data_IF_018442947074
#
_entry.id   IF_018442947074
#
_cell.length_a   1.000
_cell.length_b   1.000
_cell.length_c   1.000
_cell.angle_alpha   90.00
_cell.angle_beta   90.00
_cell.angle_gamma   90.00
#
_symmetry.space_group_name_H-M   'P 1'
#
loop_
_entity.id
_entity.type
_entity.pdbx_description
1 polymer ?
#
# COMPACT_ATOMS: atom_id res chain seq x y z
N UNK A 1 -0.62 -23.38 5.05
CA UNK A 1 -0.88 -23.17 4.23
C UNK A 1 0.11 -22.65 2.71
N UNK A 2 0.80 -22.21 3.24
CA UNK A 2 2.28 -22.13 2.17
C UNK A 2 2.45 -23.41 1.41
N UNK A 3 2.76 -24.38 2.27
CA UNK A 3 3.78 -25.58 1.92
C UNK A 3 2.25 -26.65 0.88
N UNK A 4 1.36 -26.16 1.33
CA UNK A 4 -0.23 -26.85 0.49
C UNK A 4 -0.43 -26.34 -0.87
N UNK A 5 -0.10 -25.19 -0.97
CA UNK A 5 -0.16 -24.59 -2.09
C UNK A 5 1.12 -24.95 -3.46
N UNK A 6 1.98 -25.44 -2.79
CA UNK A 6 3.17 -25.51 -3.95
C UNK A 6 2.65 -26.97 -4.78
N UNK A 7 2.68 -27.98 -4.66
CA UNK A 7 2.28 -28.91 -5.32
C UNK A 7 1.06 -28.39 -6.37
N UNK A 8 -0.03 -27.29 -6.34
CA UNK A 8 -0.79 -27.12 -7.28
C UNK A 8 -0.02 -25.90 -7.80
N UNK A 9 0.71 -25.42 -7.06
CA UNK A 9 1.85 -24.08 -8.18
C UNK A 9 2.39 -24.84 -9.27
N UNK A 10 3.25 -25.91 -8.64
CA UNK A 10 3.66 -27.27 -9.59
C UNK A 10 3.01 -27.80 -10.80
N UNK A 11 1.82 -28.25 -10.75
CA UNK A 11 0.84 -28.82 -11.73
C UNK A 11 0.57 -27.52 -12.56
N UNK A 12 0.32 -26.11 -11.95
CA UNK A 12 -0.43 -24.87 -12.88
C UNK A 12 0.78 -24.75 -13.66
N UNK A 13 2.07 -24.85 -13.20
CA UNK A 13 3.37 -24.50 -13.87
C UNK A 13 3.40 -25.06 -15.19
N UNK A 14 3.25 -26.72 -14.83
CA UNK A 14 3.49 -27.50 -16.05
C UNK A 14 3.17 -27.98 -16.95
N UNK A 15 1.32 -27.32 -16.29
CA UNK A 15 0.23 -27.95 -17.71
C UNK A 15 0.27 -26.18 -18.62
N UNK A 16 1.04 -24.90 -18.34
CA UNK A 16 0.10 -23.70 -18.61
C UNK A 16 0.78 -24.02 -20.01
N UNK A 17 0.37 -23.49 -21.08
CA UNK A 17 0.49 -23.36 -22.22
C UNK A 17 1.64 -22.47 -22.45
N UNK A 18 2.12 -21.50 -21.81
CA UNK A 18 3.16 -20.45 -21.86
C UNK A 18 4.55 -21.35 -21.71
N UNK A 19 4.48 -22.01 -20.99
CA UNK A 19 5.64 -23.07 -20.39
C UNK A 19 5.70 -24.49 -21.34
N UNK A 20 4.73 -24.56 -21.70
CA UNK A 20 5.07 -26.17 -22.60
C UNK A 20 6.06 -25.95 -23.80
N UNK A 21 6.94 -27.30 -23.45
CA UNK A 21 8.07 -27.48 -24.66
C UNK A 21 9.44 -26.39 -23.93
N UNK A 22 9.23 -25.96 -22.79
CA UNK A 22 10.55 -25.11 -22.34
C UNK A 22 10.88 -25.73 -21.19
N UNK A 23 12.23 -25.79 -20.98
CA UNK A 23 12.84 -26.42 -19.54
C UNK A 23 13.00 -24.86 -18.26
N UNK A 24 12.18 -25.45 -17.93
CA UNK A 24 11.37 -24.28 -16.46
C UNK A 24 12.30 -24.96 -14.94
N UNK A 25 12.41 -23.84 -14.83
CA UNK A 25 12.69 -23.87 -13.30
C UNK A 25 12.41 -23.23 -12.15
N UNK A 26 11.36 -23.06 -11.12
CA UNK A 26 10.98 -22.83 -10.30
C UNK A 26 11.51 -22.54 -8.67
N UNK A 27 11.87 -21.49 -8.72
CA UNK A 27 12.28 -21.09 -7.66
C UNK A 27 11.38 -20.22 -6.35
N UNK A 28 10.89 -21.19 -5.56
CA UNK A 28 9.95 -20.07 -4.44
C UNK A 28 11.01 -19.57 -3.66
N UNK A 29 10.28 -18.29 -3.17
CA UNK A 29 11.43 -17.14 -2.49
C UNK A 29 10.78 -17.13 -0.73
N UNK A 30 11.93 -17.48 -0.30
CA UNK A 30 11.86 -17.90 1.16
C UNK A 30 11.44 -16.89 1.87
N UNK A 31 11.65 -15.54 1.79
CA UNK A 31 10.74 -14.36 2.28
C UNK A 31 9.47 -14.17 1.79
N UNK A 32 8.66 -14.14 2.46
CA UNK A 32 7.29 -13.08 2.65
C UNK A 32 6.41 -14.09 3.40
N UNK A 33 5.32 -13.08 4.37
CA UNK A 33 4.80 -13.38 5.34
C UNK A 33 3.12 -13.84 4.97
N UNK A 34 2.90 -12.67 3.69
CA UNK A 34 1.86 -12.70 3.41
C UNK A 34 1.40 -13.40 1.70
N UNK A 35 2.54 -14.03 1.45
CA UNK A 35 2.09 -14.71 -0.22
C UNK A 35 2.70 -15.68 -0.46
N UNK A 36 2.35 -16.29 -1.43
CA UNK A 36 3.52 -17.77 -1.57
C UNK A 36 4.41 -16.73 -3.16
N UNK A 37 4.99 -16.71 -3.19
CA UNK A 37 5.72 -15.99 -4.67
C UNK A 37 7.03 -16.92 -5.08
N UNK A 38 6.73 -17.29 -5.98
CA UNK A 38 7.62 -18.37 -7.37
C UNK A 38 8.12 -17.84 -8.49
N UNK A 39 9.36 -17.59 -8.90
CA UNK A 39 10.30 -17.34 -10.21
C UNK A 39 10.50 -18.57 -10.97
N UNK A 40 9.59 -18.33 -12.01
CA UNK A 40 10.16 -18.92 -12.70
C UNK A 40 10.39 -18.97 -14.03
N UNK A 41 11.48 -19.47 -14.05
CA UNK A 41 12.54 -19.06 -15.24
C UNK A 41 12.95 -20.36 -16.48
N UNK A 42 12.75 -19.81 -17.41
CA UNK A 42 13.02 -20.64 -18.77
C UNK A 42 14.04 -20.31 -19.95
N UNK A 43 14.55 -20.38 -20.53
CA UNK A 43 15.91 -19.79 -21.09
C UNK A 43 16.01 -18.55 -22.11
N UNK A 44 14.17 -18.38 -22.35
CA UNK A 44 14.33 -17.29 -22.66
C UNK A 44 13.72 -16.16 -22.06
N UNK A 45 12.87 -16.36 -20.51
CA UNK A 45 11.74 -15.63 -19.93
C UNK A 45 12.28 -15.57 -18.51
N UNK A 46 12.05 -15.05 -18.19
CA UNK A 46 11.72 -15.08 -16.27
C UNK A 46 10.18 -14.29 -15.98
N UNK A 47 9.58 -15.06 -14.87
CA UNK A 47 8.13 -14.37 -14.51
C UNK A 47 8.13 -14.94 -13.04
N UNK A 48 7.68 -13.67 -12.19
CA UNK A 48 6.81 -14.38 -10.96
C UNK A 48 5.47 -14.76 -10.93
N UNK A 49 5.31 -15.32 -9.96
CA UNK A 49 3.94 -16.16 -9.65
C UNK A 49 3.74 -15.45 -8.69
N UNK A 50 2.90 -14.72 -7.86
CA UNK A 50 2.43 -14.45 -6.86
C UNK A 50 1.12 -14.60 -6.44
N UNK A 51 0.83 -15.34 -5.34
CA UNK A 51 -0.41 -16.08 -4.60
C UNK A 51 -0.55 -15.40 -3.65
N UNK A 52 -1.62 -14.71 -3.09
CA UNK A 52 -1.48 -14.33 -1.61
C UNK A 52 -2.66 -15.39 -0.69
N UNK A 53 -1.88 -15.62 0.06
CA UNK A 53 -1.63 -16.75 1.11
C UNK A 53 -3.32 -16.49 1.59
N UNK A 54 -3.86 -15.21 2.00
CA UNK A 54 -5.18 -14.73 2.52
C UNK A 54 -6.03 -14.64 1.72
N UNK A 55 -7.17 -14.87 2.08
CA UNK A 55 -8.40 -14.89 0.34
C UNK A 55 -8.36 -13.32 0.47
N UNK A 56 -8.15 -12.79 1.95
CA UNK A 56 -9.13 -11.31 2.21
C UNK A 56 -8.17 -10.13 1.56
N UNK A 57 -6.69 -10.17 1.23
CA UNK A 57 -5.88 -9.48 0.81
C UNK A 57 -5.65 -8.97 -0.32
N UNK A 58 -5.76 -9.61 -0.94
CA UNK A 58 -5.17 -10.12 -2.41
C UNK A 58 -6.10 -9.93 -3.60
N UNK A 59 -6.99 -9.82 -3.40
CA UNK A 59 -8.07 -9.24 -4.65
C UNK A 59 -7.88 -7.97 -5.15
N UNK A 60 -7.55 -8.05 -6.65
CA UNK A 60 -7.23 -6.26 -7.20
C UNK A 60 -5.89 -6.32 -7.31
N UNK A 61 -4.55 -7.38 -6.94
CA UNK A 61 -3.54 -6.83 -7.14
C UNK A 61 -3.07 -6.41 -8.71
N UNK A 62 -3.46 -7.42 -9.80
CA UNK A 62 -3.61 -7.51 -10.88
C UNK A 62 -4.40 -6.33 -11.58
N UNK A 63 -5.45 -5.76 -10.97
CA UNK A 63 -6.61 -4.79 -11.79
C UNK A 63 -5.48 -3.87 -11.37
N UNK A 64 -5.31 -3.15 -9.97
CA UNK A 64 -4.38 -2.32 -9.96
C UNK A 64 -2.85 -1.91 -10.99
N UNK A 65 -1.87 -2.95 -10.24
CA UNK A 65 -0.82 -2.39 -11.49
C UNK A 65 -1.29 -2.37 -13.17
N UNK A 66 -2.51 -2.87 -13.69
CA UNK A 66 -2.74 -2.67 -15.16
C UNK A 66 -3.07 -1.19 -14.76
N UNK A 67 -4.05 -0.35 -14.13
CA UNK A 67 -4.63 0.41 -14.57
C UNK A 67 -3.81 1.55 -13.86
N UNK A 68 -2.48 1.61 -13.09
CA UNK A 68 -1.47 2.44 -12.66
C UNK A 68 -0.29 2.55 -14.20
N UNK A 69 -0.12 1.18 -14.72
CA UNK A 69 0.70 1.16 -15.53
C UNK A 69 0.06 1.97 -17.46
N UNK A 70 -1.14 1.89 -17.26
CA UNK A 70 -2.27 3.14 -18.09
C UNK A 70 -2.24 3.86 -17.73
N UNK A 71 -1.92 4.76 -16.39
CA UNK A 71 -1.45 5.99 -15.94
C UNK A 71 -0.18 6.67 -15.68
N UNK A 72 0.66 5.78 -16.74
CA UNK A 72 2.25 5.85 -16.54
C UNK A 72 2.98 5.65 -15.31
N UNK A 73 2.30 5.01 -14.51
CA UNK A 73 3.33 4.30 -13.61
C UNK A 73 4.12 3.42 -13.70
N UNK A 74 5.19 2.87 -13.54
CA UNK A 74 6.15 1.98 -13.84
C UNK A 74 5.58 1.33 -13.06
N UNK A 75 5.06 0.10 -12.78
CA UNK A 75 5.10 -1.43 -12.15
C UNK A 75 5.26 -2.75 -12.79
N UNK A 76 5.53 -3.56 -12.43
CA UNK A 76 5.66 -5.13 -13.44
C UNK A 76 4.64 -5.34 -14.08
N UNK A 77 4.84 -5.48 -15.15
CA UNK A 77 3.73 -5.89 -15.95
C UNK A 77 3.14 -6.82 -15.54
N UNK A 78 2.05 -7.04 -15.71
CA UNK A 78 1.01 -8.16 -15.53
C UNK A 78 0.55 -8.82 -16.59
N UNK A 79 0.94 -10.20 -16.75
CA UNK A 79 1.32 -11.35 -17.58
C UNK A 79 -0.37 -11.82 -18.10
N UNK A 80 -0.59 -12.08 -17.03
CA UNK A 80 -1.44 -13.14 -16.29
C UNK A 80 -2.66 -12.86 -15.31
N UNK A 81 -3.59 -13.23 -14.82
CA UNK A 81 -4.08 -13.34 -13.78
C UNK A 81 -5.20 -14.45 -13.39
N UNK A 82 -5.93 -14.49 -12.66
CA UNK A 82 -6.82 -16.19 -12.29
C UNK A 82 -6.84 -16.57 -11.17
N UNK A 83 -7.30 -17.89 -10.79
CA UNK A 83 -7.26 -18.80 -9.92
C UNK A 83 -6.83 -19.98 -9.88
N UNK A 84 -5.65 -20.39 -8.86
CA UNK A 84 -5.39 -21.66 -8.70
C UNK A 84 -5.92 -22.06 -7.40
N UNK A 85 -6.42 -23.17 -7.65
CA UNK A 85 -7.88 -23.77 -6.72
C UNK A 85 -8.74 -22.64 -6.22
N UNK A 86 -8.58 -21.97 -4.98
CA UNK A 86 -9.90 -20.82 -4.53
C UNK A 86 -8.86 -19.63 -4.12
N UNK A 87 -7.59 -19.62 -4.52
CA UNK A 87 -6.30 -18.52 -4.43
C UNK A 87 -6.37 -17.77 -5.83
N UNK A 88 -6.69 -16.51 -5.98
CA UNK A 88 -6.34 -15.74 -7.10
C UNK A 88 -4.83 -15.36 -7.09
N UNK A 89 -4.40 -15.49 -8.13
CA UNK A 89 -2.59 -15.12 -8.25
C UNK A 89 -2.29 -14.18 -9.41
N UNK A 90 -1.68 -13.48 -9.74
CA UNK A 90 -0.95 -12.49 -10.55
C UNK A 90 0.44 -13.01 -11.11
N UNK A 91 0.77 -13.33 -12.34
CA UNK A 91 1.65 -13.50 -13.16
C UNK A 91 2.45 -12.33 -13.79
N UNK A 92 3.79 -11.79 -13.32
CA UNK A 92 3.63 -10.10 -13.67
C UNK A 92 5.28 -10.99 -14.19
N UNK A 93 6.07 -9.64 -14.66
CA UNK A 93 7.63 -9.40 -15.02
C UNK A 93 8.43 -9.79 -14.02
N UNK A 94 9.19 -10.13 -14.25
CA UNK A 94 10.44 -10.46 -13.04
C UNK A 94 11.04 -8.88 -13.21
N UNK A 95 11.15 -8.27 -11.82
CA UNK A 95 11.97 -6.89 -12.05
C UNK A 95 13.55 -7.17 -11.31
N UNK A 96 14.36 -7.49 -12.04
CA UNK A 96 16.15 -7.59 -12.13
C UNK A 96 16.63 -6.24 -11.66
N UNK A 97 16.34 -5.84 -10.03
CA UNK A 97 16.42 -4.65 -9.24
C UNK A 97 16.34 -5.40 -7.90
N UNK A 98 17.62 -4.52 -7.04
CA UNK A 98 17.19 -4.63 -5.37
C UNK A 98 16.29 -3.47 -4.90
N UNK A 99 15.75 -3.86 -3.76
CA UNK A 99 14.38 -3.02 -3.15
C UNK A 99 15.25 -1.93 -2.92
N UNK A 100 14.54 -0.42 -2.92
CA UNK A 100 14.81 0.51 -3.16
C UNK A 100 15.51 0.81 -1.23
N UNK A 101 14.81 0.00 -0.17
CA UNK A 101 15.38 0.07 0.95
C UNK A 101 17.00 -0.53 1.08
N UNK A 102 16.68 -1.75 0.73
CA UNK A 102 18.24 -2.13 0.99
C UNK A 102 18.80 -1.62 0.43
N UNK A 103 18.80 -0.40 -0.95
CA UNK A 103 20.06 0.52 -1.55
C UNK A 103 19.71 1.91 -1.20
N UNK A 104 19.33 1.88 -0.16
CA UNK A 104 18.48 3.40 0.13
C UNK A 104 20.14 4.65 0.25
N UNK A 105 19.88 5.50 0.08
CA UNK A 105 21.13 6.12 -0.18
C UNK A 105 21.42 6.81 1.53
N UNK A 106 22.59 7.27 1.80
CA UNK A 106 22.94 8.00 2.89
C UNK A 106 23.21 9.55 2.81
N UNK A 107 23.55 9.77 1.10
CA UNK A 107 23.53 11.13 1.08
C UNK A 107 21.83 11.77 1.74
N UNK A 108 21.53 12.88 2.26
CA UNK A 108 20.36 13.59 2.48
C UNK A 108 19.75 14.15 1.44
N UNK A 109 20.62 14.84 0.51
CA UNK A 109 19.99 15.22 -0.32
C UNK A 109 18.91 14.34 -1.39
N UNK A 110 19.94 13.25 -1.77
CA UNK A 110 19.52 12.14 -2.53
C UNK A 110 18.08 11.71 -2.49
N UNK A 111 17.79 11.45 -0.45
CA UNK A 111 16.95 10.88 -0.06
C UNK A 111 15.60 11.69 -0.23
N UNK A 112 16.24 13.27 -0.25
CA UNK A 112 14.99 14.20 -0.07
C UNK A 112 14.42 14.62 -1.79
N UNK A 113 15.17 14.19 -2.82
CA UNK A 113 14.87 13.27 -3.99
C UNK A 113 14.23 12.48 -4.37
N UNK A 114 14.93 11.55 -3.83
CA UNK A 114 13.62 10.35 -3.90
C UNK A 114 12.26 10.46 -3.27
N UNK A 115 12.27 10.86 -2.16
CA UNK A 115 10.55 11.19 -1.67
C UNK A 115 9.96 12.13 -2.48
N UNK A 116 10.44 13.19 -3.06
CA UNK A 116 9.73 14.17 -3.91
C UNK A 116 9.39 13.32 -4.93
N UNK A 117 10.19 12.53 -5.63
CA UNK A 117 9.76 11.53 -6.81
C UNK A 117 8.87 10.24 -6.32
N UNK A 118 8.80 9.87 -5.48
CA UNK A 118 7.63 8.76 -4.81
C UNK A 118 6.22 9.68 -4.39
N UNK A 119 6.57 11.27 -3.96
CA UNK A 119 5.47 11.91 -4.09
C UNK A 119 4.77 12.05 -5.44
N UNK A 120 5.41 12.40 -6.28
CA UNK A 120 4.63 12.53 -7.76
C UNK A 120 4.17 10.89 -8.51
N UNK A 121 4.59 9.73 -8.38
CA UNK A 121 4.56 9.11 -8.37
C UNK A 121 3.03 8.01 -7.80
N UNK A 122 3.34 8.55 -6.66
CA UNK A 122 1.81 8.49 -5.87
C UNK A 122 0.94 8.78 -6.13
N UNK A 123 1.09 10.30 -6.43
CA UNK A 123 -0.33 11.77 -7.21
C UNK A 123 -0.38 10.84 -8.47
N UNK A 124 0.39 9.86 -9.32
CA UNK A 124 -0.05 9.47 -10.71
C UNK A 124 -0.84 8.51 -10.67
N UNK A 125 -0.43 7.57 -9.69
CA UNK A 125 -1.43 6.42 -9.09
C UNK A 125 -2.51 6.78 -8.62
N UNK A 126 -2.76 7.98 -8.12
CA UNK A 126 -4.49 8.38 -8.09
C UNK A 126 -4.97 9.04 -9.00
N UNK A 127 -4.44 9.70 -10.04
CA UNK A 127 -5.33 10.19 -11.00
C UNK A 127 -6.34 9.24 -11.70
N UNK A 128 -5.82 7.73 -11.42
CA UNK A 128 -7.57 7.41 -12.25
C UNK A 128 -8.36 7.46 -11.08
N UNK A 129 -9.85 7.21 -11.66
CA UNK A 129 -11.16 7.40 -11.09
C UNK A 129 -11.12 6.33 -10.37
N UNK A 130 -11.42 6.12 -9.01
CA UNK A 130 -12.38 4.93 -8.66
C UNK A 130 -13.95 5.07 -8.21
N UNK A 131 -14.45 4.41 -7.41
CA UNK A 131 -15.99 4.44 -7.07
C UNK A 131 -15.84 3.67 -5.93
N UNK A 132 -16.49 4.09 -5.05
CA UNK A 132 -16.60 2.92 -3.64
C UNK A 132 -15.31 3.23 -2.70
N UNK A 133 -15.32 2.58 -1.57
CA UNK A 133 -14.31 2.53 -0.34
C UNK A 133 -13.92 1.34 0.15
N UNK A 134 -12.76 0.50 0.64
CA UNK A 134 -12.40 -0.21 0.87
C UNK A 134 -11.42 -1.65 0.39
N UNK A 135 -11.60 -2.82 0.80
CA UNK A 135 -11.25 -3.56 0.13
C UNK A 135 -12.05 -4.25 -1.44
N UNK A 136 -10.93 -4.60 -2.27
CA UNK A 136 -11.57 -5.75 -3.42
C UNK A 136 -12.61 -6.56 -2.99
N UNK A 137 -13.64 -6.42 -3.47
CA UNK A 137 -14.79 -7.63 -3.64
C UNK A 137 -15.22 -7.71 -4.85
N UNK A 138 -15.06 -8.98 -5.73
CA UNK A 138 -15.18 -9.34 -7.20
C UNK A 138 -15.27 -8.13 -8.36
N UNK A 139 -13.78 -7.65 -7.86
CA UNK A 139 -12.92 -6.22 -8.64
C UNK A 139 -13.66 -4.63 -8.29
N UNK A 140 -14.68 -5.25 -7.50
CA UNK A 140 -15.31 -3.46 -7.08
C UNK A 140 -14.81 -3.03 -5.46
N UNK A 141 -14.95 -2.43 -5.06
CA UNK A 141 -15.06 -1.50 -3.88
C UNK A 141 -15.99 -2.20 -2.78
N UNK A 142 -15.50 -2.60 -1.24
CA UNK A 142 -16.51 -3.45 -0.54
C UNK A 142 -17.42 -2.79 -0.19
N UNK A 143 -17.46 -1.22 0.16
CA UNK A 143 -18.32 -0.35 0.58
C UNK A 143 -18.98 0.85 -0.54
N UNK A 144 -19.56 1.47 -0.94
CA UNK A 144 -20.24 2.18 -1.89
C UNK A 144 -19.61 4.12 -1.38
N UNK A 145 -19.43 4.05 0.44
CA UNK A 145 -19.06 5.67 0.85
C UNK A 145 -18.40 5.62 1.86
N UNK A 146 -17.52 6.58 2.27
CA UNK A 146 -16.51 6.55 3.16
C UNK A 146 -17.04 6.59 4.51
N UNK A 147 -18.20 6.85 5.03
CA UNK A 147 -18.84 6.61 6.08
C UNK A 147 -19.18 5.11 6.15
N UNK A 148 -20.16 4.32 5.60
CA UNK A 148 -19.60 2.78 5.76
C UNK A 148 -18.26 2.04 5.47
N UNK A 149 -17.28 2.72 5.03
CA UNK A 149 -16.03 2.24 5.46
C UNK A 149 -15.97 2.23 6.22
N UNK A 150 -15.02 3.77 7.01
CA UNK A 150 -14.94 4.29 8.38
C UNK A 150 -15.45 2.99 9.51
N UNK A 151 -17.25 2.85 9.32
CA UNK A 151 -18.21 2.39 10.31
C UNK A 151 -17.95 0.90 10.06
N UNK A 152 -16.99 0.35 9.10
CA UNK A 152 -17.22 -0.79 8.91
C UNK A 152 -16.81 -1.73 10.00
N UNK A 153 -16.50 -3.02 10.22
CA UNK A 153 -16.27 -3.75 10.93
C UNK A 153 -14.83 -4.02 11.78
N UNK A 154 -13.94 -4.02 10.06
CA UNK A 154 -12.47 -4.09 10.08
C UNK A 154 -11.64 -2.61 10.80
N UNK A 155 -12.56 -1.45 10.42
CA UNK A 155 -12.08 -0.33 10.98
C UNK A 155 -12.05 0.05 12.67
N UNK A 156 -13.37 -0.63 12.97
CA UNK A 156 -14.14 0.05 14.46
C UNK A 156 -13.21 -1.20 15.16
N UNK A 157 -12.81 -2.18 14.67
CA UNK A 157 -12.17 -2.79 15.28
C UNK A 157 -10.97 -2.60 15.93
N UNK A 158 -10.04 -1.65 14.76
CA UNK A 158 -9.20 -1.26 15.24
C UNK A 158 -8.92 -0.29 15.92
N UNK A 159 -10.38 0.85 15.69
CA UNK A 159 -10.50 1.85 16.73
C UNK A 159 -10.63 1.59 18.24
N UNK A 160 -11.16 0.44 18.44
CA UNK A 160 -11.85 -0.45 19.52
C UNK A 160 -10.80 -0.33 20.24
N UNK A 161 -9.59 -1.16 19.71
CA UNK A 161 -8.42 -1.95 20.47
C UNK A 161 -7.35 -0.80 20.71
N UNK A 162 -7.55 0.57 19.88
CA UNK A 162 -6.38 1.44 20.13
C UNK A 162 -6.85 2.12 21.73
N UNK A 163 -8.33 2.00 21.90
CA UNK A 163 -9.35 2.58 22.96
C UNK A 163 -8.95 1.88 23.86
N UNK A 164 -9.40 0.77 24.10
CA UNK A 164 -9.34 -0.32 24.90
C UNK A 164 -7.77 -0.66 25.54
N UNK A 165 -6.70 -0.47 25.06
CA UNK A 165 -5.25 -0.55 25.22
C UNK A 165 -5.04 1.33 25.39
N UNK A 166 -5.75 1.92 25.26
CA UNK A 166 -5.08 3.32 25.86
C UNK A 166 -3.92 3.91 24.51
N UNK A 167 -4.00 3.27 23.65
CA UNK A 167 -3.19 3.97 22.66
C UNK A 167 -3.63 5.21 22.18
N UNK A 168 -2.65 6.12 21.91
CA UNK A 168 -3.17 7.76 21.69
C UNK A 168 -4.53 8.06 22.22
N UNK A 169 -4.51 7.74 23.30
CA UNK A 169 -4.96 8.45 24.81
C UNK A 169 -5.87 10.20 24.44
N UNK A 170 -4.53 11.01 24.04
CA UNK A 170 -4.93 12.07 23.91
C UNK A 170 -5.60 12.90 22.94
N UNK A 171 -5.70 12.09 21.71
CA UNK A 171 -5.90 11.69 20.46
C UNK A 171 -7.78 11.39 20.27
N UNK A 172 -8.07 10.71 21.21
CA UNK A 172 -9.58 10.33 20.93
C UNK A 172 -10.85 11.56 20.53
N UNK A 173 -10.42 12.78 21.21
CA UNK A 173 -11.32 13.64 20.98
C UNK A 173 -11.58 14.47 19.17
N UNK A 174 -10.27 13.76 18.68
CA UNK A 174 -9.94 14.55 17.52
C UNK A 174 -10.41 13.66 16.79
N UNK A 175 -10.33 12.30 16.89
CA UNK A 175 -10.78 10.85 16.05
C UNK A 175 -12.35 11.83 15.00
N UNK A 176 -13.31 12.01 16.19
CA UNK A 176 -14.92 11.97 15.26
C UNK A 176 -14.62 13.58 14.03
N UNK A 177 -13.87 14.44 14.18
CA UNK A 177 -13.64 15.64 13.95
C UNK A 177 -12.67 14.88 12.80
N UNK A 178 -11.57 14.32 12.56
CA UNK A 178 -10.98 14.12 11.58
C UNK A 178 -12.29 13.16 10.47
N UNK A 179 -12.95 11.97 11.42
CA UNK A 179 -14.11 11.52 10.28
C UNK A 179 -14.87 12.37 9.31
N UNK A 180 -15.21 13.62 10.42
CA UNK A 180 -15.97 14.30 9.72
C UNK A 180 -15.65 15.48 8.59
N UNK A 181 -14.58 16.04 8.55
CA UNK A 181 -13.30 16.43 7.59
C UNK A 181 -13.28 15.81 6.65
N UNK A 182 -13.14 14.17 6.87
CA UNK A 182 -12.75 13.33 5.48
C UNK A 182 -14.11 13.33 4.96
N UNK A 183 -14.97 12.62 5.98
CA UNK A 183 -16.43 12.67 5.33
C UNK A 183 -16.78 13.61 4.21
N UNK A 184 -16.88 14.93 4.68
CA UNK A 184 -17.24 16.40 4.04
C UNK A 184 -16.33 16.26 3.13
N UNK A 185 -15.02 16.11 2.62
CA UNK A 185 -14.41 16.50 0.97
C UNK A 185 -14.78 15.19 0.41
N UNK A 186 -14.96 14.04 0.92
CA UNK A 186 -15.10 12.54 0.50
C UNK A 186 -16.48 12.72 -0.67
N UNK A 187 -17.79 13.60 -0.20
CA UNK A 187 -18.56 13.87 -0.32
C UNK A 187 -18.93 14.48 -1.16
N UNK A 188 -17.91 15.98 -1.19
CA UNK A 188 -17.77 16.86 -2.32
C UNK A 188 -16.70 16.14 -3.24
N UNK A 189 -15.99 15.07 -2.97
CA UNK A 189 -15.21 14.92 -4.39
C UNK A 189 -15.94 13.51 -5.49
N UNK A 190 -17.46 13.34 -4.41
CA UNK A 190 -18.12 11.98 -4.93
C UNK A 190 -17.46 10.86 -5.91
N UNK A 191 -15.91 10.51 -5.67
CA UNK A 191 -15.22 9.87 -6.27
C UNK A 191 -14.01 9.21 -4.98
N UNK A 192 -13.38 8.08 -5.51
CA UNK A 192 -12.18 7.53 -4.60
C UNK A 192 -11.00 7.49 -5.80
N UNK A 193 -9.78 6.67 -4.98
CA UNK A 193 -8.70 6.32 -5.79
C UNK A 193 -8.29 5.26 -5.32
N UNK A 194 -7.65 4.90 -6.46
CA UNK A 194 -6.67 3.43 -6.13
C UNK A 194 -5.19 3.56 -5.19
N UNK A 195 -5.58 2.77 -4.28
CA UNK A 195 -4.90 3.23 -3.58
C UNK A 195 -3.73 2.28 -3.04
N UNK A 196 -2.61 2.02 -2.83
CA UNK A 196 -1.51 0.83 -2.34
C UNK A 196 -1.43 0.79 -1.32
N UNK A 197 -1.95 1.80 -0.44
CA UNK A 197 -2.04 1.30 1.30
C UNK A 197 -0.80 0.96 1.90
N UNK A 198 0.10 0.58 1.54
CA UNK A 198 1.46 -0.04 2.10
C UNK A 198 2.96 0.78 0.60
N UNK A 199 2.72 2.24 0.35
CA UNK A 199 3.42 2.69 -0.20
C UNK A 199 4.28 3.23 0.38
N UNK A 200 5.71 2.46 0.54
CA UNK A 200 7.35 2.87 0.98
C UNK A 200 8.30 2.44 0.10
N UNK A 201 9.38 3.03 0.57
CA UNK A 201 10.95 2.20 -0.09
C UNK A 201 10.43 0.49 -0.02
N UNK A 202 9.90 -0.08 0.92
CA UNK A 202 10.25 -1.44 0.72
C UNK A 202 9.66 -2.05 -0.34
N UNK A 203 8.45 -2.10 -0.48
CA UNK A 203 7.34 -2.11 -1.89
C UNK A 203 7.62 -0.92 -3.47
N UNK A 204 9.60 -1.03 -3.40
CA UNK A 204 9.78 -0.15 -4.27
C UNK A 204 11.17 -0.64 -4.81
N UNK A 205 11.04 -0.65 -6.31
CA UNK A 205 12.59 -1.25 -6.97
C UNK A 205 13.30 -0.36 -7.54
N UNK A 206 14.57 0.11 -6.96
CA UNK A 206 15.56 1.05 -7.40
C UNK A 206 15.86 0.68 -8.71
N UNK A 207 14.97 0.69 -9.47
CA UNK A 207 15.24 0.95 -11.28
C UNK A 207 15.30 2.72 -11.55
N UNK A 208 15.28 2.78 -12.73
CA UNK A 208 15.35 4.12 -13.64
C UNK A 208 14.37 4.05 -14.29
N UNK A 209 12.98 4.14 -14.69
CA UNK A 209 12.14 4.70 -13.79
C UNK A 209 11.89 3.85 -12.52
N UNK A 210 11.88 4.37 -11.63
CA UNK A 210 11.36 3.57 -10.48
C UNK A 210 10.26 2.81 -10.68
N UNK A 211 10.45 1.53 -10.52
CA UNK A 211 9.27 0.82 -10.46
C UNK A 211 8.67 0.22 -8.89
N UNK A 212 7.42 0.44 -8.83
CA UNK A 212 6.13 -0.02 -7.93
C UNK A 212 5.68 -1.19 -7.63
N UNK A 213 5.71 -1.92 -6.41
CA UNK A 213 5.08 -3.40 -6.93
C UNK A 213 4.49 -3.42 -5.00
N UNK A 214 4.20 -4.80 -5.07
CA UNK A 214 3.47 -5.50 -3.98
C UNK A 214 2.86 -4.16 -3.19
N UNK A 215 1.10 -4.02 -3.44
CA UNK A 215 0.05 -3.42 -3.25
C UNK A 215 -0.66 -4.29 -1.77
N UNK A 216 -0.98 -3.61 -1.46
CA UNK A 216 -2.37 -3.81 -0.12
C UNK A 216 -3.57 -3.10 -1.17
N UNK A 217 -3.69 -3.23 -2.20
CA UNK A 217 -5.18 -2.98 -2.81
C UNK A 217 -6.23 -2.29 -2.17
N UNK A 218 -6.51 -0.93 -2.28
CA UNK A 218 -8.02 -0.25 -1.66
C UNK A 218 -8.40 0.89 -2.28
N UNK A 219 -9.77 0.96 -2.62
CA UNK A 219 -10.42 1.81 -2.31
C UNK A 219 -10.37 2.82 -1.26
N UNK A 220 -9.81 4.31 -1.69
CA UNK A 220 -9.93 5.16 -0.53
C UNK A 220 -9.80 6.55 -0.67
N UNK A 221 -10.04 7.01 -0.36
CA UNK A 221 -9.65 9.17 -0.53
C UNK A 221 -8.20 8.86 -0.72
N UNK A 222 -7.49 10.19 -1.96
CA UNK A 222 -6.01 9.68 -2.08
C UNK A 222 -5.53 10.46 -0.71
N UNK A 223 -6.08 11.57 -0.02
CA UNK A 223 -5.37 11.92 1.48
C UNK A 223 -5.04 10.67 2.60
N UNK A 224 -6.00 9.86 2.25
CA UNK A 224 -5.72 8.26 3.36
C UNK A 224 -4.42 7.55 3.15
N UNK A 225 -4.38 7.53 1.22
CA UNK A 225 -3.31 6.76 0.40
C UNK A 225 -2.20 7.68 1.46
N UNK A 226 -2.30 8.78 0.81
CA UNK A 226 -0.87 9.75 1.37
C UNK A 226 -0.57 9.74 2.51
N UNK A 227 -1.31 10.18 3.59
CA UNK A 227 -1.55 9.61 5.04
C UNK A 227 -0.86 9.01 5.24
N UNK A 228 -0.87 7.10 4.98
CA UNK A 228 -0.38 6.13 5.20
C UNK A 228 1.58 5.85 4.43
N UNK A 229 1.25 6.79 3.85
CA UNK A 229 2.83 6.64 2.90
C UNK A 229 3.64 7.81 3.67
N UNK A 230 3.06 8.78 4.45
CA UNK A 230 4.10 9.70 5.55
C UNK A 230 4.14 9.09 6.75
N UNK A 231 3.28 8.19 6.92
CA UNK A 231 3.72 7.17 8.33
C UNK A 231 4.17 6.38 8.03
N UNK A 232 4.23 5.39 7.30
CA UNK A 232 4.91 4.58 6.62
C UNK A 232 7.27 5.17 6.75
N UNK A 233 6.81 6.31 6.28
CA UNK A 233 8.74 6.90 5.92
C UNK A 233 8.71 7.15 7.37
N UNK A 234 8.04 8.03 8.22
CA UNK A 234 8.51 8.22 9.54
C UNK A 234 8.74 7.12 10.12
N UNK A 235 8.37 5.90 10.11
CA UNK A 235 8.90 4.21 10.67
C UNK A 235 9.93 4.16 9.92
N UNK A 236 10.14 4.57 9.23
CA UNK A 236 11.37 3.98 8.13
C UNK A 236 12.87 5.20 8.31
N UNK A 237 12.23 6.16 8.79
CA UNK A 237 13.30 7.23 8.71
C UNK A 237 13.76 7.95 10.22
N UNK A 238 13.55 6.75 11.28
CA UNK A 238 13.63 7.45 12.76
C UNK A 238 12.83 8.66 12.83
N UNK A 239 11.53 8.56 12.29
CA UNK A 239 11.11 9.73 13.28
C UNK A 239 11.09 10.65 12.22
N UNK A 240 11.82 11.30 11.00
CA UNK A 240 11.98 12.33 10.53
C UNK A 240 10.62 13.07 9.92
N UNK A 241 10.26 14.21 10.19
CA UNK A 241 9.16 14.91 9.64
C UNK A 241 9.55 14.85 8.03
N UNK A 242 10.71 15.48 7.99
CA UNK A 242 11.46 15.89 6.34
C UNK A 242 10.69 14.82 5.42
N UNK A 243 10.78 13.66 5.81
CA UNK A 243 10.50 12.65 4.64
C UNK A 243 9.15 12.85 4.53
N UNK A 244 8.33 13.12 4.85
CA UNK A 244 6.80 13.42 4.43
C UNK A 244 6.47 14.47 3.86
N UNK A 245 7.20 15.83 4.59
CA UNK A 245 7.33 16.71 3.77
C UNK A 245 7.70 16.79 2.51
N UNK A 246 8.69 15.92 2.00
CA UNK A 246 9.24 15.67 0.97
C UNK A 246 8.68 15.07 -0.05
N UNK A 247 7.18 13.84 0.64
CA UNK A 247 6.61 13.36 -0.07
C UNK A 247 5.30 14.06 -0.74
N UNK A 248 4.80 15.07 0.33
CA UNK A 248 3.79 16.35 0.29
C UNK A 248 4.25 16.94 -1.00
N UNK A 249 5.53 17.69 -0.94
CA UNK A 249 5.99 18.51 -2.22
C UNK A 249 5.79 17.87 -3.25
N UNK A 250 6.35 16.66 -3.42
CA UNK A 250 5.97 15.96 -4.46
C UNK A 250 4.93 15.74 -5.58
N UNK A 251 3.93 15.06 -4.29
CA UNK A 251 2.79 15.10 -4.70
C UNK A 251 1.80 16.11 -4.98
N UNK A 252 1.86 17.31 -4.91
CA UNK A 252 0.77 18.35 -4.67
C UNK A 252 1.70 19.36 -5.32
N UNK A 253 3.03 18.90 -5.59
CA UNK A 253 4.09 20.39 -6.49
C UNK A 253 3.34 21.74 -6.04
N UNK A 254 3.07 22.68 -6.55
CA UNK A 254 3.39 23.90 -6.42
C UNK A 254 1.54 24.38 -5.76
N UNK A 255 0.44 23.35 -6.09
CA UNK A 255 -0.62 23.10 -5.74
C UNK A 255 -0.84 23.41 -4.29
N UNK A 256 -2.33 24.07 -3.91
CA UNK A 256 -2.48 24.21 -2.74
C UNK A 256 -3.47 22.82 -2.31
N UNK A 257 -2.94 22.61 -1.23
CA UNK A 257 -3.43 21.36 -0.60
C UNK A 257 -4.73 21.45 0.91
N UNK A 258 -5.60 20.96 1.44
CA UNK A 258 -6.37 21.21 2.23
C UNK A 258 -5.56 20.30 3.97
N UNK A 259 -4.67 21.02 4.19
CA UNK A 259 -3.91 21.02 5.45
C UNK A 259 -4.69 19.91 6.39
N UNK A 260 -5.71 20.40 6.77
CA UNK A 260 -6.91 19.59 7.51
C UNK A 260 -7.41 17.94 7.19
N UNK A 261 -7.58 17.97 6.32
CA UNK A 261 -8.14 16.54 5.66
C UNK A 261 -6.51 15.89 5.63
N UNK A 262 -5.61 16.58 5.30
CA UNK A 262 -4.66 15.19 5.08
C UNK A 262 -3.81 15.26 6.93
N UNK A 263 -3.95 15.88 7.47
CA UNK A 263 -3.96 15.66 9.26
C UNK A 263 -5.08 14.88 9.29
N UNK A 264 -6.20 15.17 9.24
CA UNK A 264 -7.13 13.92 9.68
C UNK A 264 -7.05 12.60 9.04
N UNK A 265 -6.66 12.35 7.55
CA UNK A 265 -6.42 11.47 7.07
C UNK A 265 -5.17 10.31 7.91
N UNK A 266 -4.06 11.37 8.19
CA UNK A 266 -2.73 11.21 9.15
C UNK A 266 -3.37 10.23 10.62
N UNK A 267 -4.19 11.09 11.11
CA UNK A 267 -4.83 10.65 12.56
C UNK A 267 -5.47 9.21 12.13
N UNK A 268 -6.44 9.35 11.62
CA UNK A 268 -7.49 7.95 11.02
C UNK A 268 -6.21 7.09 10.40
N UNK A 269 -5.36 6.88 9.53
CA UNK A 269 -4.22 5.86 9.56
C UNK A 269 -3.62 5.64 11.20
N UNK A 270 -3.29 6.56 11.68
CA UNK A 270 -2.83 6.04 12.99
C UNK A 270 -3.51 4.97 13.82
N UNK A 271 -4.70 5.27 13.82
CA UNK A 271 -5.89 4.50 14.49
C UNK A 271 -5.57 2.95 13.96
N UNK A 272 -5.21 3.07 12.69
CA UNK A 272 -5.86 1.82 11.91
C UNK A 272 -4.07 1.00 11.60
N UNK A 273 -2.80 1.38 12.27
CA UNK A 273 -1.70 1.11 12.14
C UNK A 273 -0.89 0.78 13.49
N UNK A 274 -2.09 1.49 14.44
CA UNK A 274 -1.41 1.52 16.37
C UNK A 274 -1.52 -0.08 16.41
N UNK A 275 -3.05 -0.73 15.92
CA UNK A 275 -2.92 -1.93 16.61
C UNK A 275 -1.86 -3.25 16.18
N UNK A 276 -1.21 -2.99 14.99
CA UNK A 276 -0.24 -3.61 14.44
C UNK A 276 0.40 -3.77 15.09
N UNK A 277 1.23 -1.85 15.09
CA UNK A 277 2.66 -1.79 15.65
C UNK A 277 2.83 -2.33 16.75
N UNK A 278 1.81 -2.27 17.90
CA UNK A 278 1.56 -2.52 19.35
C UNK A 278 1.62 -4.19 19.56
N UNK A 279 0.87 -5.29 18.84
CA UNK A 279 1.48 -6.31 18.70
C UNK A 279 2.33 -7.35 18.15
N UNK A 280 3.32 -6.25 17.11
CA UNK A 280 4.61 -6.55 16.65
C UNK A 280 5.53 -6.00 17.36
N UNK A 281 5.42 -5.00 18.77
CA UNK A 281 6.26 -4.45 20.13
C UNK A 281 6.84 -3.19 19.19
N UNK A 282 6.31 -3.11 18.35
CA UNK A 282 6.99 -2.02 16.73
C UNK A 282 6.91 -0.51 17.75
N UNK A 283 7.87 -0.42 19.03
CA UNK A 283 7.26 0.84 19.61
C UNK A 283 7.83 1.85 19.15
N UNK A 284 9.14 1.95 18.83
CA UNK A 284 9.87 2.89 18.40
C UNK A 284 9.22 3.62 17.22
N UNK A 285 8.55 2.89 16.57
CA UNK A 285 7.76 3.35 15.33
C UNK A 285 6.11 4.26 15.85
N UNK A 286 5.95 3.79 16.74
CA UNK A 286 4.92 4.17 17.64
C UNK A 286 5.11 5.60 17.97
N UNK A 287 6.16 5.68 18.74
CA UNK A 287 6.48 7.13 19.68
C UNK A 287 7.04 7.96 18.66
N UNK A 288 7.75 7.35 17.30
CA UNK A 288 8.21 8.66 16.34
C UNK A 288 6.56 9.19 15.44
N UNK A 289 5.53 8.12 15.66
CA UNK A 289 4.04 8.55 15.15
C UNK A 289 3.73 9.50 16.23
N UNK A 290 3.85 9.46 17.55
CA UNK A 290 2.53 10.03 18.50
C UNK A 290 3.58 11.11 18.26
N UNK A 291 4.77 11.41 18.38
CA UNK A 291 5.45 12.35 18.55
C UNK A 291 4.66 13.64 17.07
N UNK A 292 4.99 12.99 16.38
CA UNK A 292 4.24 14.01 14.76
C UNK A 292 3.07 14.27 15.34
N UNK A 293 2.09 13.38 15.46
CA UNK A 293 0.82 13.79 15.98
C UNK A 293 0.33 14.93 16.95
N UNK A 294 1.27 14.86 17.97
CA UNK A 294 1.04 15.74 18.93
C UNK A 294 1.79 17.38 18.46
N UNK A 295 3.33 17.26 17.79
CA UNK A 295 3.31 18.33 16.29
C UNK A 295 2.30 19.34 15.57
N UNK A 296 1.60 18.15 15.11
CA UNK A 296 0.92 18.87 14.32
C UNK A 296 -0.68 18.82 14.87
N UNK A 297 -0.68 18.62 16.14
CA UNK A 297 -2.50 18.52 16.60
C UNK A 297 -3.18 19.77 16.28
N UNK A 298 -2.38 20.72 16.34
CA UNK A 298 -2.93 22.18 15.65
C UNK A 298 -3.86 22.36 14.31
N UNK A 299 -3.12 21.91 13.56
CA UNK A 299 -4.03 21.57 12.20
C UNK A 299 -5.07 21.19 11.89
N UNK A 300 -5.70 20.43 13.11
CA UNK A 300 -7.24 20.02 13.58
C UNK A 300 -8.39 20.96 14.43
N UNK A 301 -7.70 21.86 14.85
CA UNK A 301 -8.37 22.67 16.00
C UNK A 301 -8.43 23.68 15.34
#
# INVERSE_FOLDING_TARGET
RRMALIPHVKDFISNHPRFQNEEVKVTFADKGVSSLISIIETPKTKTVLKIPLSLAHSLGEAQFLKIWEDADVRVPHVIEDGMITEHAYTMMEYIDAKILKDVYPKDEAIKKEIYVELGRILCKMHKPVAHGYGRVVEGKAQYQTFEEWFNGEDVQKQILYVKENNLLSEEHGSLSRAFKILKEHTDKAKQSSYCHDDFGTANIFATEPITVFDPNPRFNNNYMDLGRSIIISLGNNNGQAETGEQLIRGYFGSESYDKMVLQGAILINAYLKFPYQHKTKSFDKMHNLQEYLIKTKHLLT
#
